data_IF_911795991062
#
_entry.id   IF_911795991062
#
_cell.length_a   1.000
_cell.length_b   1.000
_cell.length_c   1.000
_cell.angle_alpha   90.00
_cell.angle_beta   90.00
_cell.angle_gamma   90.00
#
_symmetry.space_group_name_H-M   'P 1'
#
loop_
_entity.id
_entity.type
_entity.pdbx_description
1 polymer ?
#
# COMPACT_ATOMS: atom_id res chain seq x y z
N UNK A 1 11.98 -18.34 -5.94
CA UNK A 1 11.05 -16.72 -5.90
C UNK A 1 11.23 -16.64 -4.09
N UNK A 2 11.16 -17.66 -3.61
CA UNK A 2 10.34 -17.04 -1.74
C UNK A 2 12.03 -16.43 -1.56
N UNK A 3 12.90 -16.25 -1.70
CA UNK A 3 14.55 -16.63 -1.49
C UNK A 3 14.37 -14.70 -1.52
N UNK A 4 13.94 -14.14 -2.95
CA UNK A 4 13.81 -13.01 -3.63
C UNK A 4 12.42 -12.19 -2.73
N UNK A 5 11.62 -12.71 -2.52
CA UNK A 5 10.05 -12.19 -1.97
C UNK A 5 11.15 -11.72 -0.58
N UNK A 6 11.56 -12.76 0.40
CA UNK A 6 11.93 -12.34 1.31
C UNK A 6 12.92 -11.07 1.49
N UNK A 7 13.91 -11.40 0.73
CA UNK A 7 14.73 -9.93 0.31
C UNK A 7 14.20 -9.26 0.19
N UNK A 8 13.50 -9.02 -0.91
CA UNK A 8 12.68 -7.71 -1.12
C UNK A 8 12.02 -7.13 0.09
N UNK A 9 11.25 -7.98 0.86
CA UNK A 9 9.92 -7.56 1.84
C UNK A 9 11.10 -7.22 3.37
N UNK A 10 12.71 -7.32 2.81
CA UNK A 10 13.49 -7.23 4.68
C UNK A 10 13.62 -5.93 3.80
N UNK A 11 13.90 -5.08 2.84
CA UNK A 11 14.38 -4.49 2.50
C UNK A 11 13.45 -3.20 2.05
N UNK A 12 12.21 -3.21 1.89
CA UNK A 12 10.81 -2.61 1.66
C UNK A 12 10.35 -1.42 2.86
N UNK A 13 9.97 -0.50 2.68
CA UNK A 13 9.70 0.24 3.63
C UNK A 13 8.85 -0.83 4.49
N UNK A 14 8.26 0.01 6.20
CA UNK A 14 7.95 -0.98 7.15
C UNK A 14 7.26 0.11 7.92
N UNK A 15 6.37 -0.51 8.66
CA UNK A 15 5.64 0.27 9.72
C UNK A 15 6.46 1.37 10.43
N UNK A 16 6.32 2.65 10.92
CA UNK A 16 7.04 3.48 11.38
C UNK A 16 8.35 4.27 11.13
N UNK A 17 8.57 3.41 9.83
CA UNK A 17 9.45 4.26 9.32
C UNK A 17 8.95 5.56 8.79
N UNK A 18 9.90 6.64 9.28
CA UNK A 18 9.76 8.07 9.04
C UNK A 18 9.60 8.71 7.35
N UNK A 19 8.75 8.97 6.83
CA UNK A 19 8.84 9.25 5.03
C UNK A 19 8.53 10.89 5.23
N UNK A 20 9.48 11.23 4.66
CA UNK A 20 9.00 12.72 4.03
C UNK A 20 8.65 12.83 3.06
N UNK A 21 7.55 13.95 2.44
CA UNK A 21 6.39 13.98 1.51
C UNK A 21 6.97 13.55 -0.15
N UNK A 22 8.50 14.05 -0.09
CA UNK A 22 9.11 13.65 -1.74
C UNK A 22 9.20 11.92 -1.70
N UNK A 23 9.05 11.50 -0.49
CA UNK A 23 9.70 10.00 -0.76
C UNK A 23 8.44 9.30 -0.88
N UNK A 24 6.94 9.85 -0.43
CA UNK A 24 5.36 9.43 -0.36
C UNK A 24 5.44 9.41 -1.97
N UNK A 25 5.66 10.54 -2.38
CA UNK A 25 5.22 10.83 -3.77
C UNK A 25 5.67 9.61 -4.65
N UNK A 26 7.72 9.60 -4.33
CA UNK A 26 7.91 8.62 -5.50
C UNK A 26 7.70 7.32 -5.31
N UNK A 27 7.22 6.62 -3.85
CA UNK A 27 6.52 5.55 -3.33
C UNK A 27 5.57 4.99 -4.17
N UNK A 28 4.99 6.23 -4.13
CA UNK A 28 3.12 6.06 -4.99
C UNK A 28 3.56 5.96 -6.41
N UNK A 29 4.34 6.70 -7.07
CA UNK A 29 4.83 6.63 -8.32
C UNK A 29 5.44 4.94 -8.71
N UNK A 30 6.36 5.22 -7.64
CA UNK A 30 6.89 3.65 -8.51
C UNK A 30 5.82 2.26 -8.08
N UNK A 31 5.10 2.13 -6.74
CA UNK A 31 3.87 1.28 -6.62
C UNK A 31 3.20 1.15 -8.07
N UNK A 32 2.64 2.53 -8.70
CA UNK A 32 1.88 2.84 -10.16
C UNK A 32 2.57 2.13 -11.06
N UNK A 33 3.55 2.36 -11.25
CA UNK A 33 4.51 1.50 -12.40
C UNK A 33 5.22 0.40 -12.61
N UNK A 34 4.28 -0.63 -11.17
CA UNK A 34 5.06 -1.73 -11.41
C UNK A 34 3.32 -2.15 -12.24
N UNK A 35 3.67 -3.71 -12.79
CA UNK A 35 2.98 -4.75 -13.75
C UNK A 35 1.81 -5.46 -12.38
N UNK A 36 1.99 -5.44 -11.53
CA UNK A 36 0.64 -6.02 -10.78
C UNK A 36 0.45 -4.83 -9.50
N UNK A 37 0.41 -3.61 -9.15
CA UNK A 37 0.21 -2.89 -8.22
C UNK A 37 -0.85 -3.09 -6.83
N UNK A 38 -1.30 -4.12 -6.90
CA UNK A 38 -2.80 -4.43 -6.21
C UNK A 38 -2.14 -5.55 -5.56
N UNK A 39 -0.97 -5.78 -5.16
CA UNK A 39 -0.49 -7.55 -4.86
C UNK A 39 0.71 -7.15 -4.38
N UNK A 40 1.20 -7.67 -3.13
CA UNK A 40 2.97 -7.80 -2.72
C UNK A 40 2.89 -9.15 -3.68
N UNK A 41 4.31 -9.47 -3.34
CA UNK A 41 4.80 -10.97 -4.06
C UNK A 41 4.32 -12.06 -2.90
N UNK A 42 3.82 -11.71 -1.97
CA UNK A 42 3.34 -13.36 -0.67
C UNK A 42 1.74 -12.70 -1.18
N UNK A 43 0.93 -12.33 -2.05
CA UNK A 43 -0.56 -12.29 -2.08
C UNK A 43 -1.21 -11.05 -1.02
N UNK A 44 -0.46 -10.09 0.08
CA UNK A 44 -1.03 -9.15 0.62
C UNK A 44 -1.28 -8.33 -0.59
N UNK A 45 -2.87 -7.37 -0.21
CA UNK A 45 -3.21 -6.04 -0.96
C UNK A 45 -2.19 -4.92 -0.63
N UNK A 46 -1.89 -4.44 -1.36
CA UNK A 46 -1.07 -2.94 -1.15
C UNK A 46 -1.97 -1.62 -0.93
N UNK A 47 -2.89 -1.77 -1.69
CA UNK A 47 -4.30 -0.66 -1.12
C UNK A 47 -5.26 -1.32 -1.25
N UNK A 48 -6.39 -0.27 -0.40
CA UNK A 48 -7.78 -0.57 -0.26
C UNK A 48 -8.52 0.73 -0.59
N UNK A 49 -9.45 0.75 -1.74
CA UNK A 49 -10.70 1.82 -2.12
C UNK A 49 -11.71 1.77 -0.68
N UNK A 50 -11.78 2.51 -0.14
CA UNK A 50 -12.95 2.73 1.00
C UNK A 50 -13.76 4.30 0.16
N UNK A 51 -15.04 3.81 -0.44
CA UNK A 51 -15.74 4.85 -1.10
C UNK A 51 -16.27 6.14 -0.37
N UNK A 52 -16.55 6.98 -0.33
CA UNK A 52 -17.73 8.25 0.35
C UNK A 52 -18.46 7.62 1.35
N UNK A 53 -19.50 6.98 0.37
CA UNK A 53 -20.79 6.47 1.01
C UNK A 53 -20.53 5.17 2.37
N UNK A 54 -19.43 4.50 1.68
CA UNK A 54 -18.26 3.70 3.00
C UNK A 54 -18.42 4.24 4.00
N UNK A 55 -17.33 5.06 4.27
CA UNK A 55 -16.65 6.40 5.03
C UNK A 55 -17.73 7.23 5.89
N UNK A 56 -18.55 7.34 5.14
CA UNK A 56 -20.24 8.00 5.52
C UNK A 56 -20.92 7.34 6.87
N UNK A 57 -21.09 5.45 6.25
CA UNK A 57 -21.42 4.58 6.87
C UNK A 57 -21.00 4.18 8.41
N UNK A 58 -18.97 4.34 7.95
CA UNK A 58 -18.56 3.93 9.37
C UNK A 58 -18.47 5.00 10.23
N UNK A 59 -18.75 6.27 9.61
CA UNK A 59 -18.50 7.41 10.65
C UNK A 59 -20.11 7.61 11.20
N UNK A 60 -21.13 6.82 11.46
CA UNK A 60 -22.49 7.09 11.16
C UNK A 60 -23.45 8.02 10.95
N UNK A 61 -23.16 8.54 9.75
CA UNK A 61 -23.62 9.41 8.72
C UNK A 61 -24.70 9.20 8.15
N UNK A 62 -24.60 8.21 7.80
CA UNK A 62 -25.58 7.46 6.53
C UNK A 62 -25.68 5.84 7.59
N UNK A 63 -27.00 5.69 6.67
CA UNK A 63 -27.73 4.17 7.27
C UNK A 63 -27.06 3.07 6.35
#
# INVERSE_FOLDING_TARGET
EDVIAKAVCRHAIKANDELHQPEVEKLLRDLMDCELPYCCPHGRPTMIQIGYSELEKQFGRKT
#
